data_IF_310042099621
#
_entry.id   IF_310042099621
#
_cell.length_a   1.000
_cell.length_b   1.000
_cell.length_c   1.000
_cell.angle_alpha   90.00
_cell.angle_beta   90.00
_cell.angle_gamma   90.00
#
_symmetry.space_group_name_H-M   'P 1'
#
loop_
_entity.id
_entity.type
_entity.pdbx_description
1 polymer ?
#
# COMPACT_ATOMS: atom_id res chain seq x y z
N UNK A 1 -7.30 -1.24 -4.02
CA UNK A 1 -6.39 -0.76 -3.77
C UNK A 1 -5.31 -1.15 -5.28
N UNK A 2 -4.35 -0.53 -5.41
CA UNK A 2 -3.19 -0.50 -6.30
C UNK A 2 -2.48 -1.33 -5.92
N UNK A 3 -1.54 -2.08 -5.88
CA UNK A 3 -0.12 -2.29 -5.67
C UNK A 3 0.76 -2.90 -6.72
N UNK A 4 1.91 -2.66 -6.61
CA UNK A 4 2.79 -3.43 -7.09
C UNK A 4 3.28 -4.89 -6.78
N UNK A 5 3.11 -5.96 -7.48
CA UNK A 5 3.69 -7.15 -6.89
C UNK A 5 4.95 -7.38 -8.00
N UNK A 6 6.01 -7.40 -7.15
CA UNK A 6 7.18 -7.46 -7.17
C UNK A 6 8.22 -9.09 -6.72
N UNK A 7 8.53 -9.59 -7.15
CA UNK A 7 9.29 -11.33 -7.26
C UNK A 7 10.23 -10.90 -7.86
N UNK A 8 11.40 -11.04 -7.25
CA UNK A 8 13.22 -10.74 -8.04
C UNK A 8 13.29 -12.76 -8.96
N UNK A 9 13.97 -12.05 -10.19
CA UNK A 9 14.87 -13.38 -10.54
C UNK A 9 15.43 -13.85 -10.05
N UNK A 10 15.73 -15.48 -10.16
CA UNK A 10 16.72 -16.59 -9.41
C UNK A 10 18.32 -15.96 -9.54
N UNK A 11 18.39 -15.31 -10.95
CA UNK A 11 20.02 -14.52 -11.02
C UNK A 11 19.33 -13.08 -12.13
N UNK A 12 20.19 -12.57 -12.12
CA UNK A 12 20.03 -11.40 -12.83
C UNK A 12 19.43 -10.22 -12.58
N UNK A 13 18.99 -9.02 -13.17
CA UNK A 13 18.80 -7.93 -12.36
C UNK A 13 17.11 -7.69 -12.82
N UNK A 14 16.67 -8.33 -13.87
CA UNK A 14 14.73 -8.57 -14.59
C UNK A 14 14.68 -9.56 -13.07
N UNK A 15 13.46 -8.18 -13.03
CA UNK A 15 12.29 -9.21 -11.92
C UNK A 15 11.26 -10.48 -12.75
N UNK A 16 10.90 -11.82 -12.26
CA UNK A 16 10.39 -12.65 -12.84
C UNK A 16 9.06 -12.12 -12.95
N UNK A 17 8.45 -11.44 -11.59
CA UNK A 17 6.99 -10.80 -11.42
C UNK A 17 7.44 -9.64 -11.56
N UNK A 18 6.63 -8.20 -12.06
CA UNK A 18 6.92 -6.79 -11.85
C UNK A 18 5.29 -6.26 -12.71
N UNK A 19 4.42 -6.37 -11.74
CA UNK A 19 3.05 -5.94 -12.21
C UNK A 19 2.66 -4.88 -11.51
N UNK A 20 1.65 -3.91 -12.37
CA UNK A 20 0.82 -3.66 -11.17
C UNK A 20 -0.59 -4.16 -11.25
N UNK A 21 -0.77 -4.13 -9.87
CA UNK A 21 -2.34 -5.31 -9.55
C UNK A 21 -3.10 -4.48 -8.71
N UNK A 22 -4.51 -4.74 -8.70
CA UNK A 22 -5.56 -4.34 -8.82
C UNK A 22 -5.88 -5.26 -7.16
N UNK A 23 -5.58 -5.14 -5.82
CA UNK A 23 -6.50 -5.73 -4.76
C UNK A 23 -7.79 -5.31 -4.63
N UNK A 24 -8.62 -6.20 -5.01
CA UNK A 24 -10.06 -6.41 -4.63
C UNK A 24 -10.44 -7.11 -2.60
N UNK A 25 -11.45 -7.11 -2.63
CA UNK A 25 -12.16 -7.15 -1.52
C UNK A 25 -13.72 -7.32 -1.24
N UNK A 26 -14.17 -8.08 -1.07
CA UNK A 26 -16.05 -8.48 -1.53
C UNK A 26 -16.31 -8.41 0.39
N UNK A 27 -17.87 -8.57 0.65
CA UNK A 27 -18.43 -8.31 1.67
C UNK A 27 -17.77 -7.59 2.71
N UNK A 28 -17.36 -5.86 2.41
CA UNK A 28 -17.28 -5.43 3.06
C UNK A 28 -18.27 -4.55 3.97
N UNK A 29 -17.53 -4.67 5.53
CA UNK A 29 -18.55 -4.23 6.13
C UNK A 29 -17.75 -3.20 6.88
N UNK A 30 -18.59 -2.02 7.20
CA UNK A 30 -17.81 -0.73 8.56
C UNK A 30 -18.71 -0.29 9.63
N UNK A 31 -17.95 -0.51 10.41
CA UNK A 31 -18.61 -0.31 12.23
C UNK A 31 -18.55 1.46 12.09
N UNK A 32 -19.30 1.61 13.36
CA UNK A 32 -19.62 3.32 13.67
C UNK A 32 -18.44 4.18 13.15
N UNK A 33 -18.18 4.88 12.31
CA UNK A 33 -16.88 6.01 12.35
C UNK A 33 -17.37 7.00 12.87
N UNK A 34 -15.88 7.31 13.64
CA UNK A 34 -15.67 8.31 15.12
C UNK A 34 -14.64 9.20 14.11
N UNK A 35 -14.98 10.69 14.03
CA UNK A 35 -13.99 11.45 13.54
C UNK A 35 -13.45 12.42 14.64
N UNK A 36 -12.47 12.91 14.37
CA UNK A 36 -11.47 13.84 15.14
C UNK A 36 -10.81 14.61 15.17
N UNK A 37 -10.04 15.50 15.94
CA UNK A 37 -8.27 15.46 15.53
C UNK A 37 -7.85 14.27 15.92
N UNK A 38 -6.70 14.61 15.58
CA UNK A 38 -5.32 13.38 15.30
C UNK A 38 -4.19 14.03 15.38
N UNK A 39 -3.03 13.18 15.83
CA UNK A 39 -1.55 13.56 15.73
C UNK A 39 -0.76 12.57 15.33
N UNK A 40 -0.03 12.48 14.32
CA UNK A 40 1.02 11.70 13.95
C UNK A 40 2.74 11.99 13.97
N UNK A 41 3.04 10.92 14.65
CA UNK A 41 4.97 11.24 14.36
C UNK A 41 5.33 10.13 13.96
N UNK A 42 6.33 10.42 13.10
CA UNK A 42 7.28 9.15 12.26
C UNK A 42 8.68 9.52 12.92
N UNK A 43 9.12 8.63 13.78
CA UNK A 43 10.27 8.25 14.62
C UNK A 43 11.74 8.24 13.57
N UNK A 44 12.75 8.94 13.89
CA UNK A 44 13.91 8.72 13.53
C UNK A 44 14.88 7.16 13.83
N UNK A 45 15.78 7.26 12.78
CA UNK A 45 16.93 5.83 12.49
C UNK A 45 15.66 4.62 12.75
N UNK A 46 15.21 4.67 11.91
CA UNK A 46 14.47 3.42 11.64
C UNK A 46 14.92 2.61 10.08
N UNK A 47 14.58 1.50 9.68
CA UNK A 47 14.83 0.82 8.61
C UNK A 47 14.21 1.42 7.54
N UNK A 48 12.74 1.90 7.51
CA UNK A 48 12.01 2.47 6.66
C UNK A 48 11.91 3.94 6.63
N UNK A 49 12.34 4.63 5.23
CA UNK A 49 12.13 6.13 5.24
C UNK A 49 11.19 6.87 5.16
N UNK A 50 10.01 6.23 6.23
CA UNK A 50 9.03 6.93 6.13
C UNK A 50 8.71 8.75 6.51
N UNK A 51 9.93 9.46 7.07
CA UNK A 51 9.91 10.23 7.28
C UNK A 51 10.56 11.49 5.50
N UNK A 52 10.31 10.56 4.69
CA UNK A 52 10.36 11.74 3.27
C UNK A 52 9.29 11.29 2.63
N UNK A 53 7.86 10.75 3.42
CA UNK A 53 6.49 11.44 3.04
C UNK A 53 5.83 11.75 4.38
N UNK A 54 6.57 12.24 5.20
CA UNK A 54 5.70 13.18 6.38
C UNK A 54 4.69 13.93 5.72
N UNK A 55 3.71 13.76 6.67
CA UNK A 55 2.82 15.26 6.28
C UNK A 55 2.50 16.60 6.72
N UNK A 56 2.96 17.50 6.04
CA UNK A 56 3.08 18.99 6.45
C UNK A 56 1.38 19.64 7.34
N UNK A 57 0.79 18.71 7.61
CA UNK A 57 -0.51 19.28 8.03
C UNK A 57 -1.41 18.06 8.63
N UNK A 58 -2.01 18.25 9.08
CA UNK A 58 -2.66 16.85 10.07
C UNK A 58 -4.59 17.58 9.78
N UNK A 59 -4.74 16.77 8.80
CA UNK A 59 -6.17 17.60 8.49
C UNK A 59 -7.04 16.39 9.85
N UNK A 60 -7.59 15.55 9.59
CA UNK A 60 -8.61 14.59 10.44
C UNK A 60 -8.65 13.01 11.02
N UNK A 61 -8.75 12.86 12.36
CA UNK A 61 -8.24 11.57 12.77
C UNK A 61 -9.95 11.02 12.57
N UNK A 62 -9.70 9.32 12.37
CA UNK A 62 -10.83 8.66 12.22
C UNK A 62 -10.47 7.41 12.97
N UNK A 63 -11.76 6.69 13.78
CA UNK A 63 -11.48 5.48 14.48
C UNK A 63 -12.77 5.22 13.90
N UNK A 64 -12.57 3.89 13.51
CA UNK A 64 -13.68 2.53 13.37
C UNK A 64 -13.10 0.99 13.08
N UNK A 65 -14.10 0.17 13.25
CA UNK A 65 -13.89 -1.22 12.88
C UNK A 65 -14.20 -1.78 11.20
N UNK A 66 -13.53 -2.58 11.01
CA UNK A 66 -13.90 -3.18 9.56
C UNK A 66 -13.32 -4.42 9.49
N UNK A 67 -14.21 -5.11 8.32
CA UNK A 67 -14.07 -6.61 8.18
C UNK A 67 -14.44 -6.25 6.36
N UNK A 68 -13.44 -7.40 5.43
CA UNK A 68 -13.97 -7.96 4.52
C UNK A 68 -12.91 -9.01 4.15
N UNK A 69 -13.70 -9.46 2.96
CA UNK A 69 -12.57 -10.84 2.13
C UNK A 69 -11.96 -10.51 1.63
N UNK A 70 -10.96 -11.19 1.29
CA UNK A 70 -9.83 -10.93 0.35
C UNK A 70 -9.93 -11.53 -0.99
N UNK A 71 -9.80 -11.39 -1.80
CA UNK A 71 -10.53 -12.38 -3.08
C UNK A 71 -9.56 -12.25 -4.28
N UNK A 72 -8.39 -12.75 -4.41
CA UNK A 72 -7.03 -12.06 -4.90
C UNK A 72 -6.85 -11.01 -5.44
N UNK A 73 -6.22 -11.12 -7.04
CA UNK A 73 -5.95 -9.49 -7.49
C UNK A 73 -6.09 -9.70 -9.01
N UNK A 74 -6.54 -8.87 -9.62
CA UNK A 74 -6.33 -8.56 -11.01
C UNK A 74 -5.49 -7.68 -11.39
N UNK A 75 -4.66 -8.46 -12.92
CA UNK A 75 -3.54 -7.58 -12.65
C UNK A 75 -4.45 -6.39 -14.01
N UNK A 76 -3.43 -5.16 -13.68
CA UNK A 76 -3.68 -3.99 -14.65
C UNK A 76 -2.76 -3.80 -15.75
N UNK A 77 -1.63 -3.88 -15.33
CA UNK A 77 -0.77 -3.64 -16.50
C UNK A 77 0.69 -4.47 -16.02
N UNK A 78 1.21 -4.73 -16.94
CA UNK A 78 2.72 -4.86 -16.77
C UNK A 78 3.87 -3.45 -16.29
N UNK A 79 4.41 -3.70 -15.20
CA UNK A 79 5.31 -2.78 -15.53
C UNK A 79 6.04 -3.05 -16.52
N UNK A 80 7.42 -1.78 -17.08
CA UNK A 80 7.98 -1.99 -18.11
C UNK A 80 9.45 -2.79 -17.25
N UNK A 81 9.95 -3.85 -17.49
CA UNK A 81 10.92 -4.72 -16.96
C UNK A 81 12.35 -4.25 -17.28
N UNK A 82 12.40 -3.37 -18.11
CA UNK A 82 14.03 -3.00 -18.27
C UNK A 82 14.04 -1.62 -17.92
N UNK A 83 13.19 -0.96 -17.30
CA UNK A 83 13.34 0.04 -16.89
C UNK A 83 13.78 0.60 -15.56
N UNK A 84 14.42 -0.94 -14.66
CA UNK A 84 14.85 -0.82 -13.89
C UNK A 84 16.40 -1.46 -13.76
N UNK A 85 17.39 -1.48 -14.97
CA UNK A 85 18.54 -1.63 -14.98
C UNK A 85 19.11 0.23 -15.14
#
# INVERSE_FOLDING_TARGET
MHNTRHFPAASGDRPDVFELVRAGGRDRDLGVIWEGSAELRLYEDTLEDLQAIAPREMLRGYRFSFGYTVDGVDVVAQHDREAQT
#
